data_IF_117255905651
#
_entry.id   IF_117255905651
#
_cell.length_a   1.000
_cell.length_b   1.000
_cell.length_c   1.000
_cell.angle_alpha   90.00
_cell.angle_beta   90.00
_cell.angle_gamma   90.00
#
_symmetry.space_group_name_H-M   'P 1'
#
loop_
_entity.id
_entity.type
_entity.pdbx_description
1 polymer ?
#
# COMPACT_ATOMS: atom_id res chain seq x y z
N UNK A 1 16.90 -21.93 -29.29
CA UNK A 1 17.75 -20.29 -28.70
C UNK A 1 16.29 -19.98 -27.48
N UNK A 2 16.12 -20.82 -26.21
CA UNK A 2 15.01 -20.51 -25.67
C UNK A 2 16.53 -19.91 -24.40
N UNK A 3 16.17 -18.14 -24.52
CA UNK A 3 16.56 -17.83 -23.45
C UNK A 3 15.84 -17.70 -21.76
N UNK A 4 16.74 -18.67 -20.90
CA UNK A 4 15.95 -18.01 -19.52
C UNK A 4 16.14 -16.59 -19.09
N UNK A 5 14.64 -16.15 -19.04
CA UNK A 5 14.34 -14.75 -18.51
C UNK A 5 15.10 -15.00 -17.24
N UNK A 6 16.28 -13.98 -16.89
CA UNK A 6 17.14 -14.04 -15.64
C UNK A 6 16.08 -13.18 -14.39
N UNK A 7 16.37 -13.87 -13.13
CA UNK A 7 15.97 -13.23 -12.11
C UNK A 7 16.25 -11.62 -11.58
N UNK A 8 15.26 -11.23 -12.22
CA UNK A 8 15.57 -9.46 -12.15
C UNK A 8 15.40 -8.94 -10.79
N UNK A 9 16.89 -8.20 -10.45
CA UNK A 9 17.36 -7.43 -9.74
C UNK A 9 16.45 -6.00 -9.70
N UNK A 10 15.72 -5.65 -8.60
CA UNK A 10 15.13 -4.64 -8.18
C UNK A 10 15.98 -3.03 -8.82
N UNK A 11 16.13 -2.87 -9.63
CA UNK A 11 16.52 -1.71 -10.54
C UNK A 11 16.11 -1.49 -11.94
N UNK A 12 14.67 -0.51 -11.90
CA UNK A 12 14.58 0.24 -13.11
C UNK A 12 13.26 -0.78 -14.05
N UNK A 13 12.82 0.21 -14.95
CA UNK A 13 11.97 -0.69 -16.01
C UNK A 13 12.85 -0.75 -17.37
N UNK A 14 12.92 -1.64 -17.92
CA UNK A 14 14.16 -2.18 -19.10
C UNK A 14 13.57 -1.80 -20.52
N UNK A 15 13.76 -1.18 -21.20
CA UNK A 15 12.85 -0.69 -22.47
C UNK A 15 11.96 -1.52 -23.24
N UNK A 16 12.66 -2.79 -23.01
CA UNK A 16 12.10 -4.24 -24.00
C UNK A 16 10.72 -4.30 -22.71
N UNK A 17 10.94 -4.11 -21.77
CA UNK A 17 9.45 -4.43 -20.68
C UNK A 17 8.47 -3.30 -20.97
N UNK A 18 8.82 -2.37 -21.45
CA UNK A 18 7.99 -1.13 -21.24
C UNK A 18 7.74 -1.21 -23.11
N UNK A 19 8.51 -2.13 -23.84
CA UNK A 19 7.98 -1.66 -24.76
C UNK A 19 6.84 -3.10 -25.61
N UNK A 20 6.97 -4.29 -24.31
CA UNK A 20 6.09 -5.30 -24.55
C UNK A 20 4.63 -4.36 -23.85
N UNK A 21 4.83 -3.93 -22.87
CA UNK A 21 3.77 -3.01 -21.87
C UNK A 21 2.81 -2.28 -22.95
N UNK A 22 3.75 -1.53 -23.44
CA UNK A 22 2.70 -0.37 -24.41
C UNK A 22 2.30 -0.96 -25.62
N UNK A 23 3.01 -2.00 -26.25
CA UNK A 23 2.15 -3.12 -27.22
C UNK A 23 0.96 -3.42 -27.00
N UNK A 24 1.05 -4.43 -25.65
CA UNK A 24 -0.08 -5.04 -25.61
C UNK A 24 -1.34 -4.18 -24.86
N UNK A 25 -1.55 -3.04 -24.35
CA UNK A 25 -2.24 -1.83 -24.49
C UNK A 25 -2.93 -1.46 -25.51
N UNK A 26 -1.78 -1.08 -26.48
CA UNK A 26 -2.40 -1.12 -28.02
C UNK A 26 -3.14 -1.46 -28.64
N UNK A 27 -2.99 -3.66 -28.57
CA UNK A 27 -3.61 -4.00 -28.76
C UNK A 27 -5.40 -4.06 -28.46
N UNK A 28 -5.13 -4.12 -26.81
CA UNK A 28 -6.20 -4.43 -25.86
C UNK A 28 -7.27 -2.99 -26.07
N UNK A 29 -6.43 -1.97 -26.20
CA UNK A 29 -7.57 -0.98 -26.99
C UNK A 29 -8.26 -1.21 -28.38
N UNK A 30 -7.46 -2.20 -29.63
CA UNK A 30 -7.97 -1.90 -30.91
C UNK A 30 -9.23 -2.94 -30.49
N UNK A 31 -9.05 -4.73 -29.32
CA UNK A 31 -9.82 -5.64 -29.18
C UNK A 31 -10.79 -5.26 -28.34
N UNK A 32 -10.61 -3.97 -27.78
CA UNK A 32 -11.78 -3.28 -26.53
C UNK A 32 -11.32 -4.56 -25.22
N UNK A 33 -10.72 -4.88 -24.69
CA UNK A 33 -9.98 -5.43 -23.80
C UNK A 33 -9.89 -5.00 -22.71
N UNK A 34 -10.18 -4.78 -21.38
CA UNK A 34 -10.01 -3.83 -20.19
C UNK A 34 -8.95 -3.97 -19.69
N UNK A 35 -8.18 -3.02 -19.73
CA UNK A 35 -6.42 -2.56 -19.31
C UNK A 35 -6.67 -3.48 -17.90
N UNK A 36 -7.25 -3.43 -17.50
CA UNK A 36 -7.10 -4.45 -15.93
C UNK A 36 -6.71 -6.00 -16.24
N UNK A 37 -7.15 -6.52 -17.68
CA UNK A 37 -6.84 -7.75 -17.67
C UNK A 37 -5.32 -7.50 -18.37
N UNK A 38 -5.23 -6.64 -19.06
CA UNK A 38 -3.76 -6.51 -19.81
C UNK A 38 -2.45 -6.41 -19.01
N UNK A 39 -2.40 -5.94 -17.65
CA UNK A 39 -1.80 -5.51 -16.48
C UNK A 39 -1.74 -6.97 -15.65
N UNK A 40 -2.92 -7.52 -15.87
CA UNK A 40 -2.93 -8.93 -14.92
C UNK A 40 -1.33 -9.59 -15.77
N UNK A 41 -2.03 -10.04 -17.16
CA UNK A 41 -0.97 -11.43 -18.02
C UNK A 41 0.13 -10.29 -18.63
N UNK A 42 0.53 -9.55 -18.76
CA UNK A 42 1.58 -8.68 -18.83
C UNK A 42 2.96 -8.78 -16.95
N UNK A 43 1.56 -8.92 -16.23
CA UNK A 43 2.13 -9.07 -14.99
C UNK A 43 2.50 -10.42 -15.18
N UNK A 44 2.03 -11.32 -15.14
CA UNK A 44 2.61 -13.04 -15.68
C UNK A 44 4.06 -13.22 -16.43
N UNK A 45 4.03 -12.62 -17.34
CA UNK A 45 4.80 -12.63 -18.53
C UNK A 45 6.15 -11.97 -17.74
N UNK A 46 6.39 -10.62 -17.17
CA UNK A 46 7.21 -10.25 -16.64
C UNK A 46 7.53 -10.87 -15.20
N UNK A 47 7.09 -11.40 -14.21
CA UNK A 47 6.96 -12.04 -13.43
C UNK A 47 7.06 -10.54 -12.36
N UNK A 48 6.32 -9.33 -12.76
CA UNK A 48 5.79 -8.41 -12.13
C UNK A 48 4.69 -8.67 -11.83
N UNK A 49 4.49 -7.96 -10.39
CA UNK A 49 3.13 -7.38 -9.43
C UNK A 49 2.30 -6.43 -10.73
N UNK A 50 0.68 -6.94 -11.05
CA UNK A 50 0.39 -6.08 -11.79
C UNK A 50 -0.17 -4.57 -11.35
N UNK A 51 -0.28 -4.25 -10.14
CA UNK A 51 -0.21 -3.07 -9.77
C UNK A 51 0.83 -2.02 -10.10
N UNK A 52 2.16 -3.07 -10.07
CA UNK A 52 3.53 -2.70 -10.57
C UNK A 52 3.47 -2.08 -11.77
N UNK A 53 2.88 -2.51 -13.18
CA UNK A 53 2.64 -2.28 -14.14
C UNK A 53 1.80 -1.81 -14.35
N UNK A 54 0.48 -1.41 -13.80
CA UNK A 54 -0.16 -0.67 -13.73
C UNK A 54 0.28 1.24 -13.20
N UNK A 55 0.70 0.82 -12.14
CA UNK A 55 1.47 2.40 -11.62
C UNK A 55 2.66 3.01 -12.37
N UNK A 56 3.09 2.05 -12.75
CA UNK A 56 4.43 2.35 -14.27
C UNK A 56 3.80 2.99 -15.18
N UNK A 57 2.35 2.35 -15.96
CA UNK A 57 2.10 2.73 -16.96
C UNK A 57 0.88 4.28 -17.26
N UNK A 58 0.33 4.05 -15.70
CA UNK A 58 -0.40 5.50 -15.71
C UNK A 58 0.84 6.78 -15.41
N UNK A 59 1.84 6.36 -14.54
CA UNK A 59 3.14 7.42 -14.19
C UNK A 59 3.23 8.06 -15.81
N UNK A 60 3.78 7.10 -17.03
CA UNK A 60 4.30 7.30 -18.45
C UNK A 60 2.80 8.37 -19.05
N UNK A 61 1.87 7.83 -19.00
CA UNK A 61 1.16 8.10 -19.82
C UNK A 61 0.87 9.86 -18.52
N UNK A 62 0.86 9.76 -17.49
CA UNK A 62 0.96 11.46 -16.87
C UNK A 62 1.77 12.61 -17.69
N UNK A 63 2.73 12.11 -17.78
CA UNK A 63 4.05 12.27 -18.48
C UNK A 63 3.81 12.74 -20.27
N UNK A 64 3.39 11.45 -20.83
CA UNK A 64 2.61 11.70 -22.12
C UNK A 64 1.67 11.53 -22.44
N UNK A 65 0.57 12.52 -22.15
CA UNK A 65 -1.13 12.01 -22.37
C UNK A 65 -1.38 11.74 -23.49
N UNK A 66 -0.40 11.78 -24.61
CA UNK A 66 -0.93 11.27 -26.46
C UNK A 66 -0.90 9.52 -26.13
N UNK A 67 -0.32 9.29 -25.18
CA UNK A 67 -0.57 7.10 -25.02
C UNK A 67 -1.52 6.89 -24.08
N UNK A 68 -2.39 7.59 -23.83
CA UNK A 68 -4.00 7.50 -23.02
C UNK A 68 -5.16 7.27 -24.47
N UNK A 69 -5.44 5.98 -24.33
CA UNK A 69 -6.67 5.53 -24.87
C UNK A 69 -7.43 6.55 -24.41
N UNK A 70 -8.87 6.70 -25.76
CA UNK A 70 -9.82 7.47 -25.51
C UNK A 70 -10.63 6.85 -24.04
N UNK A 71 -11.14 7.93 -22.75
CA UNK A 71 -11.51 7.29 -21.77
C UNK A 71 -12.86 7.21 -21.62
N UNK A 72 -13.45 6.29 -20.81
CA UNK A 72 -14.60 5.80 -20.74
C UNK A 72 -15.50 6.90 -20.30
N UNK A 73 -16.95 6.78 -20.50
CA UNK A 73 -17.53 8.33 -19.83
C UNK A 73 -17.14 8.68 -18.23
N UNK A 74 -17.10 9.82 -17.95
CA UNK A 74 -16.34 10.36 -16.71
C UNK A 74 -17.92 10.63 -15.97
N UNK A 75 -17.98 10.01 -14.99
CA UNK A 75 -19.46 10.39 -13.99
C UNK A 75 -18.79 11.41 -12.83
N UNK A 76 -19.10 12.74 -13.07
CA UNK A 76 -18.75 13.50 -11.41
C UNK A 76 -19.48 13.24 -10.02
N UNK A 77 -18.49 14.02 -9.30
CA UNK A 77 -19.78 13.50 -7.99
C UNK A 77 -20.30 14.81 -7.82
N UNK A 78 -21.71 14.77 -7.30
CA UNK A 78 -22.85 15.31 -6.84
C UNK A 78 -22.14 15.91 -5.53
N UNK A 79 -22.22 17.69 -5.34
CA UNK A 79 -22.19 18.07 -3.85
C UNK A 79 -23.05 17.27 -2.76
N UNK A 80 -24.07 16.61 -3.47
CA UNK A 80 -24.60 15.73 -2.03
C UNK A 80 -24.43 14.42 -1.86
N UNK A 81 -23.62 13.62 -2.86
CA UNK A 81 -22.67 12.86 -2.56
C UNK A 81 -21.29 12.84 -2.17
N UNK A 82 -20.79 14.02 -2.12
CA UNK A 82 -19.69 14.25 -1.45
C UNK A 82 -19.84 14.88 -0.52
N UNK A 83 -20.82 15.73 0.11
CA UNK A 83 -21.37 16.14 1.54
C UNK A 83 -21.54 14.41 2.29
N UNK A 84 -22.42 13.78 1.81
CA UNK A 84 -22.82 11.92 2.24
C UNK A 84 -21.41 11.29 2.86
N UNK A 85 -20.76 11.61 2.14
CA UNK A 85 -18.98 10.58 1.63
C UNK A 85 -18.26 11.54 2.62
N UNK A 86 -17.92 12.36 2.96
CA UNK A 86 -17.51 13.30 4.11
C UNK A 86 -17.97 13.01 5.51
N UNK A 87 -19.35 13.22 5.39
CA UNK A 87 -20.19 13.17 6.95
C UNK A 87 -19.47 11.52 7.11
N UNK A 88 -19.84 10.95 6.99
CA UNK A 88 -19.51 9.22 6.97
C UNK A 88 -18.45 8.73 7.41
N UNK A 89 -17.21 9.43 6.67
CA UNK A 89 -15.97 8.76 6.74
C UNK A 89 -15.64 9.77 8.17
N UNK A 90 -16.49 11.20 7.91
CA UNK A 90 -15.58 11.67 9.51
C UNK A 90 -16.09 11.15 10.81
N UNK A 91 -17.48 10.89 10.73
CA UNK A 91 -18.62 9.87 11.74
C UNK A 91 -17.38 8.60 12.20
N UNK A 92 -16.96 7.67 11.23
CA UNK A 92 -16.47 6.65 11.04
C UNK A 92 -15.24 7.28 11.75
N UNK A 93 -14.12 7.51 11.10
CA UNK A 93 -13.00 8.14 11.94
C UNK A 93 -13.29 8.69 13.46
N UNK A 94 -14.58 9.16 13.39
CA UNK A 94 -14.46 9.85 15.20
C UNK A 94 -14.84 8.35 15.97
N UNK A 95 -15.13 6.84 15.57
CA UNK A 95 -15.69 5.60 16.16
C UNK A 95 -14.35 4.89 16.14
N UNK A 96 -13.07 5.35 15.28
CA UNK A 96 -12.28 4.34 15.25
C UNK A 96 -12.21 3.70 13.73
N UNK A 97 -12.91 3.62 13.38
CA UNK A 97 -12.52 3.40 11.87
C UNK A 97 -12.21 3.89 10.72
N UNK A 98 -10.92 3.02 10.12
CA UNK A 98 -10.61 3.35 9.10
C UNK A 98 -11.04 3.91 7.39
N UNK A 99 -10.71 4.48 7.35
CA UNK A 99 -11.55 5.59 5.98
C UNK A 99 -11.51 4.57 5.04
N UNK A 100 -10.44 3.41 4.84
CA UNK A 100 -10.74 2.26 4.01
C UNK A 100 -12.32 1.54 4.57
N UNK A 101 -12.30 1.43 5.33
CA UNK A 101 -13.93 0.28 5.81
C UNK A 101 -14.58 1.44 5.96
N UNK A 102 -14.77 2.59 6.17
CA UNK A 102 -15.92 3.39 5.80
C UNK A 102 -16.38 3.47 4.33
N UNK A 103 -15.32 3.27 3.59
CA UNK A 103 -15.40 3.41 1.84
C UNK A 103 -16.18 2.41 1.57
N UNK A 104 -15.64 1.00 2.05
CA UNK A 104 -16.08 -0.36 1.45
C UNK A 104 -17.44 -0.84 1.71
N UNK A 105 -17.70 0.06 3.12
CA UNK A 105 -18.98 0.22 3.69
C UNK A 105 -20.31 0.99 2.58
N UNK A 106 -19.60 2.29 2.68
CA UNK A 106 -20.77 2.81 1.54
C UNK A 106 -20.93 1.97 0.22
N UNK A 107 -19.97 1.73 -0.22
CA UNK A 107 -19.69 1.15 -1.49
C UNK A 107 -20.42 -0.24 -1.47
N UNK A 108 -21.59 -0.82 -0.58
CA UNK A 108 -21.74 -2.16 -0.56
C UNK A 108 -21.06 -3.02 -1.12
N UNK A 109 -20.04 -3.31 -0.76
CA UNK A 109 -18.88 -4.52 -1.68
C UNK A 109 -18.77 -4.10 -3.13
N UNK A 110 -19.43 -2.88 -3.98
CA UNK A 110 -18.81 -2.31 -5.24
C UNK A 110 -17.42 -2.18 -5.02
N UNK A 111 -16.20 -2.42 -5.57
CA UNK A 111 -14.85 -2.14 -5.46
C UNK A 111 -14.84 -0.91 -6.31
N UNK A 112 -15.47 -0.59 -7.88
CA UNK A 112 -14.97 0.72 -8.61
C UNK A 112 -15.61 2.13 -7.88
N UNK A 113 -16.88 1.68 -7.38
CA UNK A 113 -17.64 2.46 -6.17
C UNK A 113 -16.37 2.92 -5.16
N UNK A 114 -15.85 1.92 -4.24
CA UNK A 114 -14.98 2.02 -3.34
C UNK A 114 -13.98 2.89 -3.82
N UNK A 115 -13.31 2.61 -4.91
CA UNK A 115 -11.74 3.09 -5.08
C UNK A 115 -12.46 4.68 -5.31
N UNK A 116 -13.57 5.38 -6.52
CA UNK A 116 -14.26 6.59 -6.47
C UNK A 116 -14.38 7.34 -5.34
N UNK A 117 -15.20 6.60 -4.41
CA UNK A 117 -15.08 7.69 -2.22
C UNK A 117 -13.36 7.63 -2.22
N UNK A 118 -12.69 6.53 -2.13
CA UNK A 118 -11.88 6.81 -1.59
C UNK A 118 -10.50 7.82 -2.14
N UNK A 119 -10.71 7.85 -3.71
CA UNK A 119 -9.71 9.03 -4.50
C UNK A 119 -10.91 10.27 -4.39
N UNK A 120 -11.61 10.59 -4.11
CA UNK A 120 -12.54 11.92 -4.00
C UNK A 120 -11.87 12.25 -2.36
N UNK A 121 -12.16 11.45 -1.29
CA UNK A 121 -11.98 11.43 -0.50
C UNK A 121 -10.10 12.34 -0.39
N UNK A 122 -9.09 11.44 -0.80
CA UNK A 122 -7.79 11.88 -1.21
C UNK A 122 -7.65 13.06 -1.99
N UNK A 123 -8.14 13.48 -2.92
CA UNK A 123 -8.43 14.59 -3.47
C UNK A 123 -9.27 15.80 -2.64
N UNK A 124 -9.63 15.69 -1.95
CA UNK A 124 -10.47 17.10 -0.37
C UNK A 124 -9.38 16.94 0.02
N UNK A 125 -8.71 16.31 0.87
CA UNK A 125 -7.51 16.09 1.98
C UNK A 125 -6.01 16.75 1.46
N UNK A 126 -6.43 16.35 -0.05
CA UNK A 126 -4.95 17.66 -0.48
C UNK A 126 -5.51 18.79 -1.29
N UNK A 127 -6.52 18.77 -1.66
CA UNK A 127 -6.59 20.59 -2.61
C UNK A 127 -7.69 21.25 -1.46
N UNK A 128 -8.54 20.61 -0.69
CA UNK A 128 -9.57 21.31 -0.23
C UNK A 128 -10.01 20.70 1.13
N UNK A 129 -9.08 21.15 1.97
CA UNK A 129 -9.15 20.71 3.36
C UNK A 129 -10.12 21.53 4.07
N UNK A 130 -10.46 22.65 3.72
CA UNK A 130 -10.98 23.67 4.41
C UNK A 130 -12.67 22.93 4.65
N UNK A 131 -12.85 22.31 3.22
CA UNK A 131 -14.49 21.77 2.91
C UNK A 131 -15.00 19.91 4.32
N UNK A 132 -13.54 19.71 4.65
CA UNK A 132 -13.53 18.76 5.83
C UNK A 132 -14.09 19.39 7.12
N UNK A 133 -12.92 20.66 7.36
CA UNK A 133 -12.80 21.53 8.52
C UNK A 133 -14.79 21.65 8.95
N UNK A 134 -15.09 22.51 8.04
CA UNK A 134 -16.57 22.77 7.82
C UNK A 134 -17.75 21.68 8.10
N UNK A 135 -17.40 20.46 7.60
CA UNK A 135 -18.03 19.78 8.19
C UNK A 135 -17.75 18.65 9.25
N UNK A 136 -16.74 18.64 9.63
CA UNK A 136 -16.51 18.55 11.17
C UNK A 136 -16.65 19.37 12.15
N UNK A 137 -16.83 20.43 11.73
CA UNK A 137 -17.60 21.68 13.14
C UNK A 137 -19.27 21.33 12.74
N UNK A 138 -19.67 21.34 11.61
CA UNK A 138 -21.39 21.07 11.72
C UNK A 138 -21.26 19.58 12.56
N UNK A 139 -20.75 18.26 12.21
CA UNK A 139 -20.60 17.33 13.07
C UNK A 139 -20.87 17.20 14.81
N UNK A 140 -19.55 18.62 15.04
CA UNK A 140 -19.23 19.08 16.36
C UNK A 140 -20.61 19.60 17.22
N UNK A 141 -21.34 20.57 16.16
CA UNK A 141 -22.18 21.18 16.63
C UNK A 141 -23.71 20.36 16.40
N UNK A 142 -23.72 19.48 16.19
CA UNK A 142 -24.75 18.33 15.82
C UNK A 142 -24.25 17.22 17.18
N UNK A 143 -23.39 17.17 18.04
CA UNK A 143 -22.94 16.14 18.76
C UNK A 143 -22.47 14.64 18.41
N UNK A 144 -21.82 15.11 16.88
CA UNK A 144 -22.10 13.36 16.46
C UNK A 144 -20.34 13.22 16.95
N UNK A 145 -20.05 11.66 16.85
CA UNK A 145 -18.56 11.37 16.68
C UNK A 145 -17.67 11.99 15.87
N UNK A 146 -16.45 12.39 16.19
CA UNK A 146 -15.44 13.36 15.03
C UNK A 146 -14.41 13.13 15.60
N UNK A 147 -13.68 12.64 15.00
CA UNK A 147 -11.86 13.44 15.25
C UNK A 147 -11.85 14.17 15.57
N UNK A 148 -10.83 14.53 16.74
CA UNK A 148 -9.90 15.76 16.87
C UNK A 148 -9.29 16.57 16.01
N UNK A 149 -8.64 15.33 15.07
CA UNK A 149 -7.93 16.02 14.36
C UNK A 149 -8.30 15.68 12.75
N UNK A 150 -8.97 16.38 12.12
CA UNK A 150 -9.89 16.21 10.93
C UNK A 150 -8.37 16.00 10.25
N UNK A 151 -7.43 16.73 9.72
CA UNK A 151 -6.65 16.66 8.49
C UNK A 151 -5.49 16.23 9.51
N UNK A 152 -5.36 14.69 9.22
CA UNK A 152 -4.00 14.16 9.30
C UNK A 152 -3.27 13.59 7.41
N UNK A 153 -2.29 14.99 7.62
CA UNK A 153 -1.88 14.97 6.36
C UNK A 153 -0.62 13.72 6.27
N UNK A 154 -0.53 12.63 6.11
CA UNK A 154 0.68 11.62 5.88
C UNK A 154 1.87 12.32 5.47
N UNK A 155 2.59 13.26 6.53
CA UNK A 155 3.81 14.14 5.83
C UNK A 155 4.56 12.96 4.63
N UNK A 156 4.08 12.45 3.76
CA UNK A 156 4.92 12.03 2.54
C UNK A 156 5.77 13.37 1.59
N UNK A 157 5.20 14.84 1.76
CA UNK A 157 6.09 15.70 0.84
C UNK A 157 6.59 16.24 1.49
N UNK A 158 7.23 16.25 3.17
CA UNK A 158 8.01 17.47 3.84
C UNK A 158 9.39 16.36 3.20
N UNK A 159 9.33 15.47 2.72
CA UNK A 159 10.73 14.76 2.39
C UNK A 159 11.29 14.95 0.93
N UNK A 160 10.90 15.65 0.23
CA UNK A 160 11.20 15.96 -0.95
C UNK A 160 11.84 17.26 -1.39
N UNK A 161 11.22 18.29 -0.97
CA UNK A 161 11.82 19.54 -0.83
C UNK A 161 12.62 20.19 0.16
N UNK A 162 12.80 19.64 1.50
CA UNK A 162 13.87 20.28 2.00
C UNK A 162 15.10 19.53 1.88
N UNK A 163 16.22 20.49 1.33
CA UNK A 163 17.81 19.76 1.64
C UNK A 163 17.78 18.96 2.58
N UNK A 164 17.57 17.26 2.28
CA UNK A 164 17.94 16.47 3.37
C UNK A 164 19.05 16.33 3.66
N UNK A 165 20.21 16.97 3.18
CA UNK A 165 21.83 16.81 3.73
C UNK A 165 21.69 17.97 5.12
N UNK A 166 21.09 19.23 4.60
CA UNK A 166 21.44 20.28 5.22
C UNK A 166 20.56 19.68 6.72
N UNK A 167 18.65 19.36 6.87
CA UNK A 167 18.31 19.16 7.91
C UNK A 167 18.51 18.28 8.13
N UNK A 168 19.26 17.36 8.13
CA UNK A 168 19.73 16.07 8.86
C UNK A 168 21.24 16.88 9.45
N UNK A 169 21.90 17.44 8.77
CA UNK A 169 23.09 17.75 9.54
C UNK A 169 22.76 18.62 10.70
N UNK A 170 21.82 19.55 10.38
CA UNK A 170 21.33 20.36 11.58
C UNK A 170 21.01 19.91 12.63
N UNK A 171 19.59 19.11 12.63
CA UNK A 171 19.40 17.72 13.49
C UNK A 171 20.54 17.17 13.46
N UNK A 172 21.76 16.73 13.46
CA UNK A 172 23.02 16.05 13.87
C UNK A 172 23.45 16.95 14.57
N UNK A 173 23.67 18.06 14.67
CA UNK A 173 24.15 18.93 15.36
C UNK A 173 23.42 19.48 16.61
N UNK A 174 22.17 19.13 16.56
CA UNK A 174 21.24 19.95 17.84
C UNK A 174 21.34 18.53 18.69
N UNK A 175 21.41 16.92 18.09
CA UNK A 175 20.96 16.15 18.89
C UNK A 175 22.92 15.99 19.30
N UNK A 176 23.91 16.40 18.88
CA UNK A 176 25.23 16.19 19.31
C UNK A 176 25.29 17.46 20.50
N UNK A 177 24.08 17.63 21.02
CA UNK A 177 24.35 19.03 21.80
C UNK A 177 24.40 18.08 23.27
N UNK A 178 25.65 17.99 24.06
CA UNK A 178 25.70 17.15 25.48
C UNK A 178 24.50 17.26 26.28
N UNK A 179 23.62 18.74 26.19
CA UNK A 179 21.99 18.88 27.24
C UNK A 179 21.25 18.04 26.57
N UNK A 180 21.11 17.76 25.20
CA UNK A 180 20.35 16.48 24.47
C UNK A 180 20.69 15.65 25.29
N UNK A 181 21.41 14.88 25.29
CA UNK A 181 22.14 13.74 25.04
C UNK A 181 21.31 13.06 26.92
N UNK A 182 22.18 13.81 27.97
CA UNK A 182 21.40 14.02 29.09
C UNK A 182 19.78 14.43 29.45
N UNK A 183 19.50 14.96 28.40
CA UNK A 183 18.07 14.71 28.55
C UNK A 183 17.32 13.64 28.04
N UNK A 184 17.94 13.06 27.30
CA UNK A 184 17.43 11.91 26.77
C UNK A 184 17.54 10.40 27.04
N UNK A 185 19.26 10.61 28.45
CA UNK A 185 19.39 9.77 29.12
C UNK A 185 18.58 9.55 30.38
N UNK A 186 18.16 10.89 30.65
CA UNK A 186 17.14 11.08 31.62
C UNK A 186 15.73 10.52 31.25
N UNK A 187 15.39 10.24 30.33
CA UNK A 187 13.94 10.09 29.59
C UNK A 187 13.87 8.25 29.58
N UNK A 188 15.18 7.77 29.23
CA UNK A 188 15.47 6.55 29.25
C UNK A 188 15.27 5.93 30.79
N UNK A 189 16.21 6.53 31.42
CA UNK A 189 16.34 6.26 32.97
C UNK A 189 14.56 6.24 33.74
N UNK A 190 14.00 7.37 32.90
CA UNK A 190 12.61 7.60 33.89
C UNK A 190 11.68 6.06 33.02
N UNK A 191 12.15 5.92 31.65
CA UNK A 191 11.15 4.80 31.47
C UNK A 191 11.63 3.43 31.91
N UNK A 192 12.93 3.33 32.42
CA UNK A 192 13.69 2.47 32.90
C UNK A 192 12.62 2.20 34.43
N UNK A 193 12.47 3.35 34.96
CA UNK A 193 11.90 3.07 36.35
C UNK A 193 10.37 2.82 36.36
N UNK A 194 9.84 3.44 35.23
CA UNK A 194 8.26 3.03 35.04
C UNK A 194 8.20 1.77 34.50
N UNK A 195 9.28 1.02 34.79
CA UNK A 195 8.53 -0.69 34.28
C UNK A 195 8.29 -0.49 35.64
N UNK A 196 7.40 -0.98 36.05
CA UNK A 196 6.68 -1.84 36.91
C UNK A 196 7.09 -3.43 37.26
N UNK A 197 7.45 -3.75 38.65
CA UNK A 197 7.44 -4.91 38.88
C UNK A 197 7.10 -5.83 38.25
N UNK A 198 7.37 -6.81 37.34
CA UNK A 198 7.20 -7.61 36.23
C UNK A 198 5.75 -8.57 36.61
N UNK A 199 5.61 -8.84 37.98
CA UNK A 199 4.05 -8.94 38.66
C UNK A 199 2.87 -8.54 38.00
N UNK A 200 2.95 -7.17 37.98
CA UNK A 200 1.60 -6.30 37.37
C UNK A 200 1.54 -6.69 36.00
N UNK A 201 2.71 -6.81 35.57
CA UNK A 201 2.99 -6.73 33.74
C UNK A 201 2.31 -8.09 33.45
N UNK A 202 2.19 -9.30 34.52
CA UNK A 202 1.80 -10.46 33.46
C UNK A 202 0.24 -10.31 33.48
N UNK A 203 -0.29 -9.55 34.22
CA UNK A 203 -1.58 -9.44 34.22
C UNK A 203 -2.29 -8.26 33.08
N UNK A 204 -1.38 -7.41 32.83
CA UNK A 204 -1.80 -6.88 31.27
C UNK A 204 -0.86 -7.73 30.33
N UNK A 205 -0.11 -8.79 30.16
CA UNK A 205 0.12 -9.08 29.19
C UNK A 205 -0.84 -9.76 28.39
N UNK A 206 -1.98 -10.27 28.90
CA UNK A 206 -3.00 -10.94 28.08
C UNK A 206 -3.80 -9.91 26.29
N UNK A 207 -3.41 -9.09 26.57
CA UNK A 207 -3.80 -7.85 25.78
C UNK A 207 -2.98 -7.89 24.40
N UNK A 208 -1.45 -8.24 24.99
CA UNK A 208 -0.41 -8.48 23.83
C UNK A 208 -0.08 -10.06 23.08
N UNK A 209 -1.40 -10.76 23.44
CA UNK A 209 -0.98 -12.33 23.18
C UNK A 209 -1.55 -12.42 21.53
N UNK A 210 -2.39 -11.38 21.27
CA UNK A 210 -2.39 -11.35 19.46
C UNK A 210 -1.14 -11.14 18.87
N UNK A 211 -0.01 -9.95 19.05
CA UNK A 211 0.86 -10.19 18.02
C UNK A 211 1.70 -11.17 18.10
N UNK A 212 2.04 -12.03 19.19
CA UNK A 212 2.75 -13.24 19.31
C UNK A 212 2.12 -14.20 18.53
N UNK A 213 1.15 -14.42 18.67
CA UNK A 213 0.34 -15.31 18.28
C UNK A 213 0.36 -15.61 16.52
N UNK A 214 0.63 -14.04 16.43
CA UNK A 214 0.64 -13.82 14.65
C UNK A 214 2.00 -13.65 14.31
N UNK A 215 3.08 -14.13 14.77
CA UNK A 215 4.22 -14.24 14.75
C UNK A 215 4.88 -15.73 14.60
N UNK A 216 4.04 -15.60 16.04
CA UNK A 216 4.23 -17.62 15.56
C UNK A 216 3.45 -18.09 14.07
N UNK A 217 2.50 -17.78 14.24
CA UNK A 217 1.55 -18.46 12.94
C UNK A 217 2.20 -18.06 11.69
N UNK A 218 3.22 -16.52 11.48
CA UNK A 218 3.82 -16.32 10.27
C UNK A 218 5.08 -16.92 10.10
N UNK A 219 5.55 -17.43 10.89
CA UNK A 219 6.99 -18.69 11.49
C UNK A 219 6.76 -19.90 10.70
N UNK A 220 5.34 -20.12 10.96
CA UNK A 220 4.87 -21.72 10.54
C UNK A 220 4.32 -21.46 9.05
N UNK A 221 3.83 -20.77 8.93
CA UNK A 221 3.67 -20.25 7.26
C UNK A 221 4.51 -20.26 6.68
N UNK A 222 6.13 -19.76 6.82
CA UNK A 222 7.05 -19.16 6.21
C UNK A 222 7.66 -21.17 5.85
N UNK A 223 7.52 -21.58 7.39
CA UNK A 223 8.05 -23.18 7.40
C UNK A 223 7.42 -23.91 6.55
N UNK A 224 6.17 -23.87 6.45
CA UNK A 224 4.82 -24.54 5.36
C UNK A 224 5.48 -24.49 4.34
N UNK A 225 5.74 -23.26 3.99
CA UNK A 225 6.02 -23.00 2.31
C UNK A 225 7.56 -23.14 1.91
N UNK A 226 8.07 -23.16 2.77
CA UNK A 226 9.48 -23.98 2.54
C UNK A 226 9.38 -25.53 2.21
N UNK A 227 8.68 -26.45 2.87
CA UNK A 227 8.53 -27.81 2.64
C UNK A 227 7.60 -28.00 1.15
N UNK A 228 6.40 -27.20 1.19
CA UNK A 228 5.79 -27.32 -0.17
C UNK A 228 6.87 -27.00 -1.32
N UNK A 229 7.61 -26.12 -1.29
CA UNK A 229 8.92 -25.54 -2.49
C UNK A 229 9.87 -26.98 -2.54
N UNK A 230 10.36 -27.30 -1.31
CA UNK A 230 10.56 -28.56 -1.13
C UNK A 230 10.37 -29.86 -2.18
N UNK A 231 9.23 -30.45 -1.82
CA UNK A 231 8.90 -30.94 -2.04
C UNK A 231 7.96 -31.21 -3.79
N UNK A 232 7.47 -30.44 -3.90
CA UNK A 232 7.35 -29.24 -5.52
C UNK A 232 8.92 -29.66 -6.36
N UNK A 233 10.05 -29.55 -5.90
CA UNK A 233 11.72 -29.50 -6.47
C UNK A 233 11.43 -31.52 -6.30
N UNK A 234 11.53 -31.78 -5.51
CA UNK A 234 12.01 -33.41 -5.55
C UNK A 234 10.43 -33.81 -6.60
N UNK A 235 8.74 -33.84 -6.67
CA UNK A 235 8.44 -34.04 -7.72
C UNK A 235 8.73 -33.69 -9.16
N UNK A 236 9.39 -32.81 -9.67
CA UNK A 236 9.85 -32.26 -10.70
C UNK A 236 10.91 -32.77 -10.98
N UNK A 237 11.78 -33.22 -10.03
CA UNK A 237 13.22 -34.30 -10.07
C UNK A 237 12.55 -35.94 -10.64
N UNK A 238 11.32 -36.11 -9.96
CA UNK A 238 11.47 -37.35 -10.26
C UNK A 238 10.58 -38.02 -11.44
N UNK A 239 9.88 -36.33 -12.14
CA UNK A 239 9.29 -36.40 -13.45
C UNK A 239 10.44 -36.30 -14.43
N UNK A 240 11.17 -35.21 -13.95
CA UNK A 240 12.36 -35.30 -14.78
C UNK A 240 13.19 -36.14 -15.37
N UNK A 241 12.96 -36.96 -14.43
CA UNK A 241 13.93 -38.71 -14.08
C UNK A 241 12.83 -39.54 -15.26
N UNK A 242 11.79 -39.16 -14.84
CA UNK A 242 10.92 -40.64 -15.69
C UNK A 242 10.83 -40.02 -17.43
N UNK A 243 10.93 -38.75 -17.22
CA UNK A 243 10.76 -38.34 -18.72
C UNK A 243 12.18 -38.51 -19.77
N UNK A 244 13.29 -38.67 -18.79
CA UNK A 244 14.56 -39.23 -19.46
C UNK A 244 14.65 -40.82 -19.82
N UNK A 245 14.17 -41.44 -18.82
CA UNK A 245 13.94 -42.92 -18.95
C UNK A 245 13.25 -43.28 -19.95
N UNK A 246 12.29 -42.74 -20.43
CA UNK A 246 11.59 -42.73 -21.39
C UNK A 246 12.35 -42.56 -23.23
N UNK A 247 13.27 -41.84 -22.72
CA UNK A 247 14.19 -41.38 -24.51
C UNK A 247 15.31 -42.48 -24.51
N UNK A 248 15.93 -43.18 -23.71
CA UNK A 248 16.98 -44.10 -23.82
C UNK A 248 16.30 -45.69 -24.08
N UNK A 249 15.48 -45.84 -24.25
CA UNK A 249 14.64 -47.37 -24.67
C UNK A 249 14.04 -47.22 -26.29
N UNK A 250 14.54 -46.39 -26.63
CA UNK A 250 14.27 -46.78 -28.56
C UNK A 250 15.09 -46.08 -29.27
#
# INVERSE_FOLDING_TARGET
MTQVIGNHSRSGWQEDEIDLLFSAVQEATQEGTPLRNVFADVGEQLSRKPNSIRNFYYARVREVPELAPRQSSFRTFSQDELNELLRNVLIGRGQGESVRACVTRLAGGDRSGMLRYQNKYRSILKNKPELLVSIADELKAEGLPCPDVVISCRRYDRSAKADSSQTAQELTSRLSDPLVAKMLDGLCELLRRGDVPAQTAYEMSEELVPYRKWAEARQEADRLRVEVDLLKIALEDIHNASENDEDDTM
#
